data_IF_723696961882
#
_entry.id   IF_723696961882
#
_cell.length_a   1.000
_cell.length_b   1.000
_cell.length_c   1.000
_cell.angle_alpha   90.00
_cell.angle_beta   90.00
_cell.angle_gamma   90.00
#
_symmetry.space_group_name_H-M   'P 1'
#
loop_
_entity.id
_entity.type
_entity.pdbx_description
1 polymer ?
#
# COMPACT_ATOMS: atom_id res chain seq x y z
N UNK A 1 1.54 10.51 55.71
CA UNK A 1 2.16 9.29 54.71
C UNK A 1 2.53 10.04 53.36
N UNK A 2 3.58 9.37 53.30
CA UNK A 2 4.20 9.70 52.19
C UNK A 2 3.73 8.57 51.16
N UNK A 3 2.89 9.67 50.46
CA UNK A 3 2.16 8.78 48.90
C UNK A 3 3.54 8.48 48.18
N UNK A 4 4.03 7.28 47.98
CA UNK A 4 4.93 6.76 47.33
C UNK A 4 4.07 6.49 45.88
N UNK A 5 4.31 7.58 44.97
CA UNK A 5 3.67 7.31 43.39
C UNK A 5 4.79 6.49 42.99
N UNK A 6 4.27 5.18 43.07
CA UNK A 6 5.23 3.82 42.10
C UNK A 6 4.91 4.18 40.78
N UNK A 7 5.98 5.17 39.72
CA UNK A 7 5.84 5.13 38.65
C UNK A 7 5.64 3.84 37.52
N UNK A 8 4.67 3.75 37.82
CA UNK A 8 4.58 2.21 37.27
C UNK A 8 5.18 2.40 35.77
N UNK A 9 5.89 1.47 35.57
CA UNK A 9 6.33 1.16 33.92
C UNK A 9 5.40 0.27 33.00
N UNK A 10 5.17 0.67 32.43
CA UNK A 10 3.67 0.18 31.38
C UNK A 10 4.82 -0.25 29.76
N UNK A 11 4.44 -1.47 29.93
CA UNK A 11 5.17 -2.13 28.54
C UNK A 11 3.88 -2.77 27.97
N UNK A 12 3.95 -2.57 26.70
CA UNK A 12 2.48 -3.14 26.23
C UNK A 12 2.75 -3.61 24.48
N UNK A 13 2.75 -4.95 24.56
CA UNK A 13 3.46 -5.69 23.23
C UNK A 13 1.84 -6.16 22.07
N UNK A 14 2.46 -5.88 21.42
CA UNK A 14 0.95 -5.78 19.87
C UNK A 14 1.30 -6.87 19.14
N UNK A 15 0.62 -7.85 18.36
CA UNK A 15 1.13 -8.58 17.18
C UNK A 15 -0.64 -8.68 16.60
N UNK A 16 -0.89 -7.64 15.01
CA UNK A 16 -1.67 -7.81 14.92
C UNK A 16 -1.36 -8.95 13.46
N UNK A 17 -2.46 -9.83 13.00
CA UNK A 17 -2.54 -10.10 11.73
C UNK A 17 -4.09 -10.21 11.18
N UNK A 18 -4.15 -9.51 9.76
CA UNK A 18 -5.04 -9.42 9.21
C UNK A 18 -4.94 -10.20 7.99
N UNK A 19 -6.33 -11.15 7.25
CA UNK A 19 -6.08 -12.17 6.36
C UNK A 19 -7.31 -11.17 5.50
N UNK A 20 -7.35 -10.59 4.36
CA UNK A 20 -8.33 -10.46 3.05
C UNK A 20 -8.44 -11.33 2.07
N UNK A 21 -9.38 -11.69 1.51
CA UNK A 21 -9.71 -12.76 0.84
C UNK A 21 -10.73 -12.18 -0.41
N UNK A 22 -10.67 -11.66 -1.63
CA UNK A 22 -11.65 -11.06 -2.68
C UNK A 22 -11.73 -11.88 -3.99
N UNK A 23 -13.00 -12.52 -4.12
CA UNK A 23 -13.13 -13.48 -5.61
C UNK A 23 -13.87 -12.58 -6.51
N UNK A 24 -13.82 -11.96 -7.33
CA UNK A 24 -14.65 -11.11 -7.97
C UNK A 24 -14.82 -12.04 -9.65
N UNK A 25 -15.75 -12.13 -9.61
CA UNK A 25 -16.63 -12.53 -11.28
C UNK A 25 -17.06 -11.70 -11.98
N UNK A 26 -17.21 -11.22 -12.93
CA UNK A 26 -17.68 -10.87 -14.16
C UNK A 26 -17.90 -11.31 -15.23
N UNK A 27 -19.30 -11.37 -15.95
CA UNK A 27 -20.09 -11.91 -16.96
C UNK A 27 -21.09 -10.22 -17.28
N UNK A 28 -20.94 -9.94 -18.61
CA UNK A 28 -21.30 -9.17 -19.06
C UNK A 28 -21.32 -9.26 -21.22
N UNK A 29 -22.67 -9.34 -21.12
CA UNK A 29 -23.34 -9.28 -22.93
C UNK A 29 -23.73 -8.10 -23.04
N UNK A 30 -23.94 -7.72 -24.55
CA UNK A 30 -24.42 -7.05 -25.61
C UNK A 30 -24.81 -7.85 -26.48
N UNK A 31 -25.87 -7.64 -26.57
CA UNK A 31 -26.86 -8.41 -27.56
C UNK A 31 -26.45 -7.87 -29.08
N UNK A 32 -26.54 -8.13 -30.19
CA UNK A 32 -26.48 -7.36 -31.59
C UNK A 32 -27.68 -6.34 -32.09
N UNK A 33 -28.38 -6.13 -31.31
CA UNK A 33 -29.93 -5.46 -31.84
C UNK A 33 -29.51 -4.26 -30.68
N UNK A 34 -28.79 -3.96 -29.84
CA UNK A 34 -28.25 -3.31 -29.39
C UNK A 34 -27.73 -2.21 -30.12
N UNK A 35 -27.85 -0.81 -29.95
CA UNK A 35 -28.06 0.60 -30.83
C UNK A 35 -26.09 0.51 -30.85
N UNK A 36 -25.26 0.35 -29.73
CA UNK A 36 -24.08 0.71 -29.29
C UNK A 36 -23.76 -1.04 -29.61
N UNK A 37 -23.92 -2.02 -30.42
CA UNK A 37 -23.11 -2.95 -31.03
C UNK A 37 -22.80 -2.34 -31.99
N UNK A 38 -21.46 -1.71 -32.37
CA UNK A 38 -20.73 -1.32 -33.59
C UNK A 38 -20.85 -2.63 -34.72
N UNK A 39 -21.49 -2.58 -35.74
CA UNK A 39 -21.26 -3.61 -36.72
C UNK A 39 -22.52 -4.68 -36.52
N UNK A 40 -23.19 -4.21 -35.68
CA UNK A 40 -24.66 -5.74 -35.18
C UNK A 40 -23.53 -6.97 -34.70
N UNK A 41 -23.11 -6.80 -33.66
CA UNK A 41 -22.24 -8.24 -33.51
C UNK A 41 -22.27 -8.43 -32.04
N UNK A 42 -22.87 -9.19 -31.48
CA UNK A 42 -22.98 -9.27 -29.94
C UNK A 42 -21.65 -9.36 -29.46
N UNK A 43 -21.77 -9.02 -28.39
CA UNK A 43 -20.11 -9.23 -27.51
C UNK A 43 -20.17 -9.76 -26.12
N UNK A 44 -19.65 -10.58 -25.72
CA UNK A 44 -19.57 -10.76 -24.05
C UNK A 44 -18.12 -10.43 -23.28
N UNK A 45 -18.14 -10.27 -22.60
CA UNK A 45 -16.71 -10.64 -21.63
C UNK A 45 -17.33 -11.57 -20.40
N UNK A 46 -16.53 -12.74 -19.77
CA UNK A 46 -16.24 -13.12 -18.78
C UNK A 46 -15.07 -13.27 -18.09
N UNK A 47 -15.14 -12.50 -16.74
CA UNK A 47 -13.95 -12.52 -15.99
C UNK A 47 -13.79 -13.05 -14.64
N UNK A 48 -12.79 -13.79 -14.44
CA UNK A 48 -12.45 -14.12 -13.31
C UNK A 48 -11.54 -13.87 -12.41
N UNK A 49 -11.33 -13.31 -10.78
CA UNK A 49 -10.15 -12.87 -10.25
C UNK A 49 -10.24 -12.89 -8.87
N UNK A 50 -9.01 -13.18 -8.46
CA UNK A 50 -8.97 -13.24 -7.17
C UNK A 50 -8.07 -12.41 -6.64
N UNK A 51 -7.83 -11.45 -5.26
CA UNK A 51 -7.00 -11.27 -4.57
C UNK A 51 -6.72 -11.39 -3.01
N UNK A 52 -5.93 -11.07 -2.91
CA UNK A 52 -5.21 -11.76 -1.41
C UNK A 52 -4.30 -10.83 -0.42
N UNK A 53 -4.51 -10.19 0.60
CA UNK A 53 -4.15 -9.13 1.17
C UNK A 53 -3.81 -9.84 2.19
N UNK A 54 -2.64 -9.46 2.82
CA UNK A 54 -1.60 -10.16 4.02
C UNK A 54 -1.56 -9.12 4.76
N UNK A 55 -1.13 -8.78 6.19
CA UNK A 55 -0.97 -7.83 6.91
C UNK A 55 -0.90 -8.45 8.51
N UNK A 56 0.79 -8.13 8.34
CA UNK A 56 0.94 -9.27 9.77
C UNK A 56 2.06 -7.60 10.73
N UNK A 57 1.53 -7.07 11.88
CA UNK A 57 1.98 -5.95 12.18
C UNK A 57 2.62 -6.41 13.77
N UNK A 58 3.70 -5.62 14.53
CA UNK A 58 4.47 -6.13 15.93
C UNK A 58 4.77 -4.83 16.16
N UNK A 59 4.22 -4.23 17.39
CA UNK A 59 4.11 -3.17 18.04
C UNK A 59 5.18 -3.13 19.56
N UNK A 60 5.98 -2.72 20.14
CA UNK A 60 6.35 -3.03 21.22
C UNK A 60 6.28 -1.26 21.99
N UNK A 61 5.34 -0.50 23.30
CA UNK A 61 5.32 0.53 23.09
C UNK A 61 5.81 -0.18 24.94
N UNK A 62 6.66 1.38 25.53
CA UNK A 62 7.17 1.31 26.66
C UNK A 62 6.40 3.09 27.34
N UNK A 63 5.92 2.94 28.46
CA UNK A 63 6.00 3.97 28.86
C UNK A 63 6.31 4.15 30.28
N UNK A 64 7.13 5.26 30.97
CA UNK A 64 7.27 5.73 32.40
C UNK A 64 7.60 6.69 32.57
N UNK A 65 7.08 7.43 33.85
CA UNK A 65 6.91 8.40 34.18
C UNK A 65 7.99 9.03 35.31
N UNK A 66 9.18 9.66 34.95
CA UNK A 66 9.98 10.04 36.15
C UNK A 66 9.69 11.53 36.59
N UNK A 67 8.98 10.74 37.91
CA UNK A 67 8.23 12.25 38.77
C UNK A 67 7.52 13.24 38.22
N UNK A 68 7.63 14.36 38.03
CA UNK A 68 6.93 15.22 37.18
C UNK A 68 7.88 15.89 36.13
N UNK A 69 9.15 15.66 35.93
CA UNK A 69 9.87 15.74 35.24
C UNK A 69 9.89 16.00 33.87
N UNK A 70 9.51 14.56 33.67
CA UNK A 70 9.03 13.80 32.59
C UNK A 70 8.25 12.40 32.25
N UNK A 71 7.88 12.82 31.31
CA UNK A 71 7.00 11.89 30.73
C UNK A 71 7.36 10.87 29.56
N UNK A 72 7.22 9.91 29.43
CA UNK A 72 7.82 9.30 28.53
C UNK A 72 7.49 8.33 27.50
N UNK A 73 6.66 8.01 26.31
CA UNK A 73 6.67 7.08 25.44
C UNK A 73 7.71 6.82 24.31
N UNK A 74 8.05 5.76 24.70
CA UNK A 74 9.07 5.07 23.09
C UNK A 74 7.54 3.59 22.87
N UNK A 75 8.01 3.72 21.15
CA UNK A 75 7.39 2.94 20.27
C UNK A 75 8.28 2.72 19.34
N UNK A 76 8.67 1.06 19.14
CA UNK A 76 9.26 0.67 17.81
C UNK A 76 7.91 0.04 17.69
N UNK A 77 8.31 -0.52 16.02
CA UNK A 77 6.84 -1.32 15.44
C UNK A 77 7.91 -1.59 14.36
N UNK A 78 6.96 -3.07 13.63
CA UNK A 78 7.29 -3.36 12.14
C UNK A 78 6.20 -4.03 11.45
N UNK A 79 6.13 -3.81 10.04
CA UNK A 79 5.07 -4.50 9.34
C UNK A 79 5.56 -4.96 8.17
N UNK A 80 4.64 -6.18 7.55
CA UNK A 80 4.77 -6.64 6.74
C UNK A 80 3.91 -6.67 6.02
N UNK A 81 2.96 -5.86 4.68
CA UNK A 81 1.93 -6.23 4.32
C UNK A 81 1.97 -6.66 2.37
N UNK A 82 1.66 -7.75 2.17
CA UNK A 82 1.22 -8.53 1.23
C UNK A 82 0.05 -8.44 0.09
N UNK A 83 0.30 -8.27 -0.86
CA UNK A 83 -1.04 -7.98 -1.92
C UNK A 83 -0.72 -8.50 -3.36
N UNK A 84 -1.15 -9.50 -3.45
CA UNK A 84 -1.16 -10.78 -4.35
C UNK A 84 -3.02 -11.02 -5.00
N UNK A 85 -2.67 -11.14 -6.57
CA UNK A 85 -3.70 -11.33 -7.16
C UNK A 85 -3.51 -11.88 -8.40
N UNK A 86 -4.54 -12.92 -9.15
CA UNK A 86 -4.39 -13.29 -10.14
C UNK A 86 -6.05 -13.49 -11.02
N UNK A 87 -5.90 -13.70 -12.19
CA UNK A 87 -7.03 -13.44 -12.55
C UNK A 87 -7.09 -12.86 -14.50
N UNK A 88 -7.72 -13.91 -15.08
CA UNK A 88 -7.99 -14.21 -16.42
C UNK A 88 -9.73 -13.60 -17.08
N UNK A 89 -9.74 -12.92 -18.18
CA UNK A 89 -10.98 -12.23 -18.59
C UNK A 89 -10.79 -12.76 -20.06
N UNK A 90 -11.71 -13.34 -20.60
CA UNK A 90 -11.91 -13.59 -21.99
C UNK A 90 -13.57 -12.70 -22.49
N UNK A 91 -12.77 -12.04 -23.21
CA UNK A 91 -14.15 -11.10 -24.20
C UNK A 91 -14.17 -11.65 -25.67
N UNK A 92 -15.26 -11.95 -25.80
CA UNK A 92 -15.66 -12.54 -27.31
C UNK A 92 -16.69 -11.67 -27.81
N UNK A 93 -16.74 -11.93 -29.30
CA UNK A 93 -17.90 -11.83 -30.36
C UNK A 93 -18.84 -12.78 -30.81
N UNK A 94 -19.81 -12.72 -31.55
CA UNK A 94 -20.67 -13.07 -32.21
C UNK A 94 -21.24 -14.29 -31.13
N UNK A 95 -21.71 -14.40 -30.29
CA UNK A 95 -22.40 -15.44 -29.61
C UNK A 95 -23.82 -15.46 -30.12
N UNK A 96 -24.50 -16.17 -29.60
CA UNK A 96 -26.06 -16.97 -30.54
C UNK A 96 -27.23 -15.61 -29.29
N UNK A 97 -27.51 -14.45 -29.82
CA UNK A 97 -28.26 -13.73 -29.61
C UNK A 97 -29.66 -14.37 -28.95
N UNK A 98 -30.22 -15.33 -29.67
CA UNK A 98 -31.17 -16.65 -29.12
C UNK A 98 -31.13 -17.08 -27.40
N UNK A 99 -30.46 -17.35 -26.78
CA UNK A 99 -29.72 -18.16 -25.75
C UNK A 99 -29.72 -17.07 -24.67
N UNK A 100 -30.41 -16.58 -23.81
CA UNK A 100 -29.87 -15.51 -22.83
C UNK A 100 -29.24 -16.27 -21.66
N UNK A 101 -27.61 -14.89 -22.08
CA UNK A 101 -27.17 -15.51 -20.65
C UNK A 101 -25.50 -16.24 -21.76
N UNK A 102 -25.29 -15.20 -22.28
CA UNK A 102 -24.07 -15.49 -23.37
C UNK A 102 -23.08 -16.37 -22.67
N UNK A 103 -23.30 -17.73 -22.66
CA UNK A 103 -21.92 -19.16 -23.07
C UNK A 103 -20.98 -18.58 -23.26
N UNK A 104 -19.41 -18.21 -23.35
CA UNK A 104 -18.07 -18.11 -24.01
C UNK A 104 -18.22 -19.28 -24.69
N UNK A 105 -18.89 -20.21 -24.97
CA UNK A 105 -18.89 -21.67 -25.33
C UNK A 105 -20.00 -21.69 -26.53
N UNK A 106 -20.91 -21.22 -26.66
CA UNK A 106 -21.80 -20.92 -27.78
C UNK A 106 -21.03 -19.35 -28.70
N UNK A 107 -20.10 -18.70 -28.71
CA UNK A 107 -19.88 -17.67 -29.44
C UNK A 107 -18.76 -18.56 -30.50
N UNK A 108 -18.90 -17.30 -31.96
CA UNK A 108 -18.40 -17.89 -32.97
C UNK A 108 -17.07 -17.51 -32.54
N UNK A 109 -16.55 -16.58 -32.27
CA UNK A 109 -15.40 -15.28 -32.10
C UNK A 109 -15.34 -13.88 -33.27
N UNK A 110 -14.59 -13.73 -33.04
CA UNK A 110 -12.95 -14.09 -32.47
C UNK A 110 -13.05 -13.98 -30.78
N UNK A 111 -12.07 -14.46 -30.20
CA UNK A 111 -11.77 -14.53 -28.55
C UNK A 111 -10.68 -13.63 -28.51
N UNK A 112 -10.82 -12.92 -27.27
CA UNK A 112 -9.72 -12.20 -26.50
C UNK A 112 -9.25 -12.90 -25.08
N UNK A 113 -8.46 -13.63 -24.98
CA UNK A 113 -8.31 -14.44 -23.58
C UNK A 113 -7.14 -13.34 -22.99
N UNK A 114 -7.53 -12.86 -22.00
CA UNK A 114 -6.17 -11.82 -21.25
C UNK A 114 -6.11 -12.81 -19.66
N UNK A 115 -4.77 -12.55 -19.20
CA UNK A 115 -4.62 -13.45 -17.69
C UNK A 115 -3.72 -12.23 -17.24
N UNK A 116 -3.62 -12.00 -15.83
CA UNK A 116 -3.09 -11.44 -15.08
C UNK A 116 -2.31 -12.51 -13.71
N UNK A 117 -1.11 -11.71 -13.09
CA UNK A 117 -0.71 -12.43 -11.97
C UNK A 117 0.17 -11.17 -11.23
N UNK A 118 -0.03 -10.72 -9.86
CA UNK A 118 0.99 -9.89 -9.24
C UNK A 118 1.01 -10.19 -7.90
N UNK A 119 2.14 -9.78 -7.85
CA UNK A 119 2.56 -9.95 -5.88
C UNK A 119 3.28 -8.86 -6.04
N UNK A 120 2.89 -8.31 -4.40
CA UNK A 120 3.48 -6.85 -3.93
C UNK A 120 3.70 -6.80 -3.05
N UNK A 121 4.75 -6.86 -2.25
CA UNK A 121 5.32 -6.85 -0.69
C UNK A 121 5.85 -5.49 -0.30
N UNK A 122 5.10 -4.85 0.62
CA UNK A 122 5.88 -4.06 1.45
C UNK A 122 6.08 -4.20 2.93
N UNK A 123 7.41 -3.77 3.36
CA UNK A 123 7.67 -3.61 4.94
C UNK A 123 8.04 -2.42 5.41
N UNK A 124 7.81 -1.82 6.59
CA UNK A 124 7.78 -1.10 7.37
C UNK A 124 8.54 -0.99 8.83
N UNK A 125 9.30 -0.38 9.18
CA UNK A 125 9.98 -0.24 10.67
C UNK A 125 10.06 0.98 10.83
N UNK A 126 10.05 1.10 12.41
CA UNK A 126 9.52 2.46 12.79
C UNK A 126 9.88 2.55 14.21
N UNK A 127 10.50 3.77 14.71
CA UNK A 127 10.61 4.22 15.57
C UNK A 127 9.97 5.47 16.12
N UNK A 128 9.74 5.48 17.71
CA UNK A 128 8.65 6.70 17.80
C UNK A 128 9.24 6.95 19.12
N UNK A 129 9.45 8.36 19.85
CA UNK A 129 9.65 8.82 21.12
C UNK A 129 8.68 10.24 21.12
N UNK A 130 8.24 9.94 22.26
CA UNK A 130 7.27 11.28 22.63
C UNK A 130 7.56 11.67 23.95
N UNK A 131 8.29 13.01 24.24
CA UNK A 131 9.00 13.77 25.52
C UNK A 131 7.76 14.23 26.27
N UNK A 132 7.33 14.54 26.93
CA UNK A 132 6.79 15.74 28.00
C UNK A 132 7.79 16.16 29.00
N UNK A 133 8.06 17.31 28.79
CA UNK A 133 9.53 17.97 30.15
C UNK A 133 8.43 19.00 31.01
N UNK A 134 8.40 18.80 32.11
CA UNK A 134 7.83 19.63 32.86
C UNK A 134 6.08 20.04 33.12
N UNK A 135 5.69 18.81 31.86
CA UNK A 135 4.49 19.43 31.56
C UNK A 135 4.02 20.93 30.93
N UNK A 136 5.35 20.93 29.83
CA UNK A 136 4.87 22.57 29.15
C UNK A 136 5.88 21.85 27.83
N UNK A 137 6.70 21.55 27.84
CA UNK A 137 7.60 21.02 26.35
C UNK A 137 7.02 19.95 26.23
N UNK A 138 6.80 19.21 24.48
CA UNK A 138 6.48 18.40 24.39
C UNK A 138 7.27 18.43 23.47
N UNK A 139 7.93 17.27 23.09
CA UNK A 139 9.09 16.47 22.22
C UNK A 139 8.38 15.22 21.65
N UNK A 140 8.27 15.52 20.04
CA UNK A 140 7.75 13.49 19.18
C UNK A 140 9.27 13.86 18.14
N UNK A 141 9.86 12.89 18.14
CA UNK A 141 10.94 12.69 17.00
C UNK A 141 9.99 11.23 16.32
N UNK A 142 10.32 10.75 15.53
CA UNK A 142 9.50 9.32 14.68
C UNK A 142 10.96 9.13 13.45
N UNK A 143 11.00 8.17 13.34
CA UNK A 143 12.15 7.73 11.80
C UNK A 143 11.31 6.56 11.42
N UNK A 144 10.75 6.37 10.33
CA UNK A 144 10.53 5.58 9.64
C UNK A 144 11.25 4.95 8.67
N UNK A 145 11.34 3.72 8.17
CA UNK A 145 11.86 2.54 7.28
C UNK A 145 10.91 2.02 6.47
N UNK A 146 10.94 2.34 5.33
CA UNK A 146 9.50 1.56 4.10
C UNK A 146 10.11 1.42 3.03
N UNK A 147 9.97 -0.07 2.66
CA UNK A 147 10.21 -0.77 1.72
C UNK A 147 9.63 -1.20 0.76
N UNK A 148 9.47 -1.11 -0.73
CA UNK A 148 8.47 -1.98 -1.52
C UNK A 148 9.43 -2.41 -2.70
N UNK A 149 8.66 -3.74 -2.86
CA UNK A 149 9.05 -4.65 -3.98
C UNK A 149 9.02 -3.82 -5.56
N UNK A 150 8.93 -2.94 -5.57
CA UNK A 150 7.78 -2.27 -6.78
C UNK A 150 8.41 -1.25 -7.26
N UNK A 151 9.93 -1.32 -6.14
CA UNK A 151 11.41 0.15 -6.18
C UNK A 151 12.66 -1.45 -6.61
N UNK A 152 13.59 -0.71 -7.62
CA UNK A 152 14.81 -1.39 -7.89
C UNK A 152 15.44 -2.09 -6.32
N UNK A 153 16.32 -3.50 -6.37
CA UNK A 153 16.66 -4.23 -5.44
C UNK A 153 17.37 -3.18 -4.88
N UNK A 154 18.21 -2.21 -4.98
CA UNK A 154 19.29 -1.53 -4.85
C UNK A 154 18.49 -0.38 -4.06
N UNK A 155 17.36 -0.17 -4.15
CA UNK A 155 16.94 1.63 -3.95
C UNK A 155 15.35 0.83 -3.23
N UNK A 156 15.40 -0.53 -2.27
CA UNK A 156 14.00 -0.52 -1.93
C UNK A 156 13.37 -0.05 -0.81
N UNK A 157 14.36 0.31 0.20
CA UNK A 157 13.90 0.96 1.07
C UNK A 157 14.12 2.80 0.74
N UNK A 158 13.47 3.33 1.95
CA UNK A 158 13.22 4.81 1.83
C UNK A 158 13.66 5.01 3.74
N UNK A 159 13.85 5.83 4.08
CA UNK A 159 14.25 6.50 5.66
C UNK A 159 13.11 7.95 5.57
N UNK A 160 12.12 8.05 6.22
CA UNK A 160 11.41 9.20 6.83
C UNK A 160 11.72 9.81 8.01
N UNK A 161 12.44 10.39 8.63
CA UNK A 161 12.39 11.11 9.88
C UNK A 161 11.51 12.38 9.81
N UNK A 162 10.78 12.54 10.97
CA UNK A 162 10.51 13.79 11.46
C UNK A 162 10.34 14.21 12.72
N UNK A 163 10.22 15.40 13.46
CA UNK A 163 10.38 15.92 13.95
C UNK A 163 9.16 16.96 15.00
N UNK A 164 8.71 16.97 15.47
CA UNK A 164 8.07 18.25 16.33
C UNK A 164 7.97 18.70 17.74
N UNK A 165 7.96 20.25 17.62
CA UNK A 165 8.20 20.63 19.14
C UNK A 165 6.52 21.03 19.69
N UNK A 166 6.39 21.31 20.82
CA UNK A 166 5.37 22.00 21.79
C UNK A 166 5.47 22.67 22.78
N UNK A 167 5.21 24.04 22.79
CA UNK A 167 5.48 24.59 24.31
C UNK A 167 4.13 25.64 24.55
N UNK A 168 3.79 24.63 25.88
CA UNK A 168 2.34 24.92 26.10
C UNK A 168 2.74 26.60 27.06
N UNK A 169 2.74 27.10 26.34
CA UNK A 169 3.00 28.84 27.11
C UNK A 169 2.08 28.76 28.24
N UNK A 170 0.77 28.27 28.29
CA UNK A 170 -0.03 28.60 29.00
C UNK A 170 0.16 28.00 30.76
N UNK A 171 1.01 26.99 30.36
CA UNK A 171 1.58 26.73 31.98
C UNK A 171 2.97 27.19 32.60
N UNK A 172 3.43 28.71 31.87
CA UNK A 172 4.80 29.60 32.18
C UNK A 172 4.01 30.34 33.07
N UNK A 173 4.82 30.73 34.24
CA UNK A 173 4.45 31.51 35.20
C UNK A 173 4.16 33.06 34.99
N UNK A 174 4.80 33.63 33.75
CA UNK A 174 4.74 34.60 33.26
C UNK A 174 3.44 34.76 32.29
N UNK A 175 2.07 33.48 31.79
CA UNK A 175 1.05 33.51 31.21
C UNK A 175 0.06 32.57 31.98
N UNK A 176 0.18 32.00 33.18
CA UNK A 176 -0.63 31.59 34.25
C UNK A 176 -1.51 32.36 34.85
N UNK A 177 -1.13 33.74 35.08
CA UNK A 177 -1.77 34.85 36.20
C UNK A 177 -2.97 35.94 34.92
N UNK A 178 -2.70 35.76 33.80
CA UNK A 178 -3.63 35.92 32.33
C UNK A 178 -4.91 35.61 32.62
N UNK A 179 -5.77 35.94 33.10
CA UNK A 179 -7.16 35.17 33.76
C UNK A 179 -7.63 35.07 32.19
N UNK A 180 -7.48 35.76 31.20
CA UNK A 180 -8.61 35.68 30.01
C UNK A 180 -7.84 34.62 28.49
N UNK A 181 -6.65 34.11 28.91
CA UNK A 181 -5.55 33.01 28.04
C UNK A 181 -5.52 31.58 28.94
N UNK A 182 -6.58 30.72 28.56
CA UNK A 182 -7.02 29.76 29.06
C UNK A 182 -6.00 27.89 28.42
N UNK A 183 -5.80 28.40 27.22
CA UNK A 183 -4.86 27.67 26.64
C UNK A 183 -4.07 28.86 25.33
N UNK A 184 -2.53 28.60 25.62
CA UNK A 184 -1.84 29.38 24.57
C UNK A 184 -0.96 27.69 24.17
N UNK A 185 -0.45 27.60 22.82
CA UNK A 185 0.44 26.53 22.30
C UNK A 185 1.04 26.85 21.31
N UNK A 186 2.27 26.88 21.34
CA UNK A 186 3.40 27.18 20.39
C UNK A 186 3.83 25.62 19.88
N UNK A 187 3.39 25.35 18.44
CA UNK A 187 3.85 24.29 17.93
C UNK A 187 4.63 24.49 16.33
N UNK A 188 5.41 23.37 16.42
CA UNK A 188 7.10 23.48 15.00
C UNK A 188 6.62 22.16 14.61
N UNK A 189 6.42 21.87 13.57
CA UNK A 189 7.15 20.51 13.20
C UNK A 189 7.59 20.19 11.82
N UNK A 190 8.60 19.53 11.07
CA UNK A 190 9.48 19.59 10.28
C UNK A 190 9.25 17.30 9.79
N UNK A 191 8.91 16.57 8.92
CA UNK A 191 9.09 15.74 8.35
C UNK A 191 8.68 15.43 7.10
N UNK A 192 9.67 14.14 6.86
CA UNK A 192 9.82 13.62 5.29
C UNK A 192 8.62 12.93 5.11
N UNK A 193 7.96 13.03 3.78
CA UNK A 193 7.04 11.67 3.59
C UNK A 193 7.34 10.61 2.04
N UNK A 194 7.19 9.68 1.58
CA UNK A 194 7.42 9.39 0.19
C UNK A 194 5.67 8.50 0.10
N UNK A 195 5.67 8.44 -1.29
CA UNK A 195 4.59 8.07 -1.95
C UNK A 195 5.11 6.74 -2.50
N UNK A 196 4.83 5.86 -2.53
CA UNK A 196 4.95 4.41 -3.03
C UNK A 196 3.69 3.70 -4.36
N UNK A 197 2.72 4.77 -4.50
CA UNK A 197 1.49 5.04 -5.37
C UNK A 197 1.69 4.68 -6.79
N UNK A 198 2.48 4.27 -7.16
CA UNK A 198 3.05 3.99 -8.95
C UNK A 198 1.81 2.82 -9.16
N UNK A 199 1.65 3.03 -10.38
CA UNK A 199 0.40 2.57 -10.88
C UNK A 199 1.20 0.81 -11.42
N UNK A 200 2.44 0.98 -11.73
CA UNK A 200 2.99 -0.45 -12.18
C UNK A 200 4.36 -0.01 -11.45
N UNK A 201 5.06 -1.31 -11.29
CA UNK A 201 6.54 -2.03 -11.11
C UNK A 201 7.35 -1.25 -11.95
N UNK A 202 8.30 -0.43 -11.26
CA UNK A 202 9.05 0.59 -11.74
C UNK A 202 10.30 -0.26 -12.86
N UNK A 203 10.38 -1.32 -12.66
CA UNK A 203 11.82 -2.39 -13.13
C UNK A 203 11.35 -3.85 -13.05
N UNK A 204 11.46 -4.15 -14.93
CA UNK A 204 11.49 -5.63 -15.18
C UNK A 204 12.13 -5.84 -15.45
N UNK A 205 12.11 -7.66 -15.37
CA UNK A 205 13.40 -8.30 -15.46
C UNK A 205 12.93 -8.83 -17.73
N UNK A 206 14.10 -8.76 -18.00
CA UNK A 206 13.87 -8.86 -19.30
C UNK A 206 14.40 -10.29 -19.70
N UNK A 207 13.61 -11.04 -19.65
CA UNK A 207 13.94 -12.40 -20.33
C UNK A 207 13.37 -12.28 -21.42
N UNK A 208 14.65 -12.97 -22.53
CA UNK A 208 14.45 -13.26 -23.63
C UNK A 208 14.75 -14.47 -23.80
N UNK A 209 13.27 -15.10 -23.89
CA UNK A 209 13.42 -16.72 -24.14
C UNK A 209 13.38 -16.57 -26.07
N UNK A 210 14.36 -17.35 -27.10
CA UNK A 210 14.55 -17.82 -28.44
C UNK A 210 13.39 -18.86 -28.32
N UNK A 211 12.47 -18.97 -29.34
CA UNK A 211 11.88 -19.53 -29.58
C UNK A 211 11.81 -19.85 -31.05
N UNK A 212 12.08 -21.08 -31.35
CA UNK A 212 11.69 -21.69 -32.83
C UNK A 212 10.89 -22.22 -32.71
N UNK A 213 10.01 -21.52 -33.47
CA UNK A 213 8.53 -22.16 -33.82
C UNK A 213 8.67 -22.59 -35.27
N UNK A 214 8.51 -23.82 -35.32
CA UNK A 214 8.47 -24.78 -36.88
C UNK A 214 7.05 -24.62 -37.47
N UNK A 215 7.02 -23.96 -38.07
CA UNK A 215 5.54 -23.67 -39.16
C UNK A 215 5.84 -24.96 -40.78
N UNK A 216 5.48 -25.58 -40.77
CA UNK A 216 5.31 -26.18 -42.52
C UNK A 216 6.72 -26.08 -42.83
N UNK A 217 7.84 -26.66 -42.44
CA UNK A 217 9.16 -26.73 -42.73
C UNK A 217 10.56 -25.54 -42.63
N UNK A 218 9.62 -24.30 -42.13
CA UNK A 218 10.09 -22.81 -41.99
C UNK A 218 9.66 -22.87 -40.33
N UNK A 219 11.35 -22.52 -39.99
CA UNK A 219 11.77 -22.19 -38.91
C UNK A 219 11.84 -20.23 -38.70
N UNK A 220 10.62 -19.73 -37.66
CA UNK A 220 10.08 -18.37 -37.64
C UNK A 220 10.49 -18.48 -36.20
N UNK A 221 11.82 -17.63 -35.98
CA UNK A 221 12.68 -17.03 -35.14
C UNK A 221 11.36 -15.77 -34.63
N UNK A 222 10.68 -15.79 -33.49
CA UNK A 222 10.22 -15.27 -32.89
C UNK A 222 10.94 -14.42 -31.77
N UNK A 223 10.87 -13.09 -31.58
CA UNK A 223 11.63 -12.38 -30.22
C UNK A 223 10.59 -11.34 -29.92
N UNK A 224 10.04 -12.30 -28.60
CA UNK A 224 9.22 -11.07 -27.93
C UNK A 224 9.94 -10.01 -27.67
N UNK A 225 9.26 -8.81 -27.72
CA UNK A 225 9.35 -7.30 -27.64
C UNK A 225 9.16 -6.89 -26.11
N UNK A 226 10.10 -6.90 -25.08
CA UNK A 226 9.58 -6.47 -23.64
C UNK A 226 10.21 -5.02 -23.57
N UNK A 227 9.22 -3.91 -23.60
CA UNK A 227 9.94 -2.59 -23.40
C UNK A 227 10.35 -2.38 -22.02
N UNK A 228 11.52 -1.90 -21.15
CA UNK A 228 11.75 -1.36 -20.54
C UNK A 228 11.84 -0.17 -20.14
N UNK A 229 10.57 0.47 -19.47
CA UNK A 229 10.53 1.45 -18.77
C UNK A 229 11.63 2.07 -17.96
N UNK A 230 12.78 2.95 -18.13
CA UNK A 230 13.54 3.22 -17.08
C UNK A 230 12.93 4.64 -16.49
N UNK A 231 12.16 4.88 -15.24
CA UNK A 231 11.73 6.12 -15.06
C UNK A 231 13.08 6.60 -13.71
N UNK A 232 13.85 7.38 -13.88
CA UNK A 232 14.47 7.96 -12.60
C UNK A 232 13.39 9.11 -12.00
N UNK A 233 13.49 8.26 -10.91
CA UNK A 233 12.92 9.56 -9.84
C UNK A 233 14.11 9.42 -9.44
N UNK A 234 14.03 11.10 -9.14
CA UNK A 234 14.95 11.98 -8.56
C UNK A 234 13.95 12.59 -7.47
N UNK A 235 14.00 12.39 -6.38
CA UNK A 235 13.58 12.61 -5.16
C UNK A 235 14.20 13.94 -4.58
N UNK A 236 13.35 15.26 -4.74
CA UNK A 236 13.96 16.42 -4.55
C UNK A 236 14.52 16.52 -3.14
#
# INVERSE_FOLDING_TARGET
>A
PIKSSAASDVYKRQVLYGLNKENTSRDSYIPSDVYYALQRKSRGNLGYGKRQQSTLEGTLTFQHKFGELLDMNLMAGMGRYLDSGDGSDISYENANDHIQGSSVGMADGPFYPTSYKYKNEKRSQFVRGNFDLLGRYVVSASLRRDGTDKFFPSKKYALFPSVSLAWKMNEESFIKNISWINMLKLRASYGETGSDNLGTTLYGIVTTTREDVQFNNNSVTYIPYISVSYTHLTLP
#
